data_IF_911603362261
#
_entry.id   IF_911603362261
#
_cell.length_a   1.000
_cell.length_b   1.000
_cell.length_c   1.000
_cell.angle_alpha   90.00
_cell.angle_beta   90.00
_cell.angle_gamma   90.00
#
_symmetry.space_group_name_H-M   'P 1'
#
loop_
_entity.id
_entity.type
_entity.pdbx_description
1 polymer ?
#
# COMPACT_ATOMS: atom_id res chain seq x y z
N UNK A 1 -18.22 2.93 12.43
CA UNK A 1 -17.50 3.60 13.06
C UNK A 1 -17.18 2.96 14.22
N UNK A 2 -18.41 3.62 15.14
CA UNK A 2 -18.08 3.48 16.82
C UNK A 2 -18.00 2.13 17.23
N UNK A 3 -18.79 1.20 16.49
CA UNK A 3 -18.53 -0.46 16.66
C UNK A 3 -16.68 -1.17 16.88
N UNK A 4 -15.83 -1.01 15.83
CA UNK A 4 -15.11 -0.99 15.57
C UNK A 4 -13.86 0.09 15.92
N UNK A 5 -14.66 1.54 16.62
CA UNK A 5 -13.41 2.00 17.22
C UNK A 5 -12.67 2.58 15.81
N UNK A 6 -13.26 2.87 14.84
CA UNK A 6 -12.85 3.74 13.42
C UNK A 6 -12.66 5.14 13.53
N UNK A 7 -11.36 5.55 13.30
CA UNK A 7 -10.69 7.26 13.11
C UNK A 7 -11.75 7.61 11.76
N UNK A 8 -13.07 8.52 12.02
CA UNK A 8 -13.76 8.94 10.63
C UNK A 8 -12.91 10.14 10.02
N UNK A 9 -12.27 10.66 10.32
CA UNK A 9 -11.51 11.68 9.40
C UNK A 9 -10.52 10.83 9.28
N UNK A 10 -9.92 9.58 9.07
CA UNK A 10 -9.38 8.92 7.97
C UNK A 10 -9.78 8.69 6.83
N UNK A 11 -10.93 8.47 7.00
CA UNK A 11 -11.89 8.03 5.86
C UNK A 11 -12.34 9.09 4.94
N UNK A 12 -12.91 10.29 5.42
CA UNK A 12 -13.37 11.25 4.95
C UNK A 12 -13.06 12.59 5.79
N UNK A 13 -13.04 14.06 4.85
CA UNK A 13 -13.04 14.83 6.00
C UNK A 13 -12.75 16.15 5.01
N UNK A 14 -13.35 17.37 5.51
CA UNK A 14 -14.28 18.80 4.41
C UNK A 14 -13.06 18.91 3.55
N UNK A 15 -11.54 18.84 3.73
CA UNK A 15 -10.74 19.04 3.09
C UNK A 15 -9.97 18.07 1.67
N UNK A 16 -10.32 17.10 1.93
CA UNK A 16 -10.21 15.99 1.08
C UNK A 16 -10.89 16.01 0.03
N UNK A 17 -9.85 16.50 -0.96
CA UNK A 17 -10.40 16.83 -2.70
C UNK A 17 -10.51 14.87 -3.50
N UNK A 18 -9.16 14.08 -3.30
CA UNK A 18 -9.36 12.96 -3.13
C UNK A 18 -10.66 12.38 -3.12
N UNK A 19 -11.04 11.79 -4.37
CA UNK A 19 -12.09 10.61 -4.35
C UNK A 19 -11.30 9.11 -3.63
N UNK A 20 -11.71 8.68 -2.87
CA UNK A 20 -11.26 7.28 -2.22
C UNK A 20 -11.75 6.10 -4.06
N UNK A 21 -10.58 5.33 -3.55
CA UNK A 21 -11.08 3.92 -4.43
C UNK A 21 -12.42 3.33 -3.35
N UNK A 22 -12.81 2.71 -4.00
CA UNK A 22 -13.72 1.53 -3.30
C UNK A 22 -13.33 -0.06 -3.62
N UNK A 23 -12.46 -0.88 -3.07
CA UNK A 23 -12.64 -1.79 -2.43
C UNK A 23 -13.43 -2.94 -2.18
N UNK A 24 -13.79 -4.02 -3.30
CA UNK A 24 -14.95 -4.90 -2.43
C UNK A 24 -14.07 -6.60 -3.23
N UNK A 25 -14.31 -6.98 -2.16
CA UNK A 25 -13.49 -8.47 -1.64
C UNK A 25 -14.67 -9.57 -3.04
N UNK A 26 -14.09 -10.42 -4.19
CA UNK A 26 -15.02 -11.16 -4.63
C UNK A 26 -14.56 -12.43 -5.10
N UNK A 27 -15.60 -13.64 -5.20
CA UNK A 27 -14.78 -14.99 -5.47
C UNK A 27 -14.10 -15.06 -6.94
N UNK A 28 -13.22 -15.31 -7.67
CA UNK A 28 -12.25 -14.91 -8.67
C UNK A 28 -12.99 -15.47 -9.83
N UNK A 29 -13.86 -16.16 -9.53
CA UNK A 29 -14.26 -17.12 -10.55
C UNK A 29 -15.97 -16.42 -11.49
N UNK A 30 -16.45 -15.54 -10.19
CA UNK A 30 -17.58 -14.83 -10.66
C UNK A 30 -17.06 -13.24 -11.17
N UNK A 31 -15.94 -13.16 -10.60
CA UNK A 31 -16.01 -11.58 -11.16
C UNK A 31 -15.67 -10.97 -12.50
N UNK A 32 -15.65 -11.72 -13.76
CA UNK A 32 -16.24 -11.66 -14.80
C UNK A 32 -18.03 -10.80 -15.04
N UNK A 33 -18.38 -11.67 -14.49
CA UNK A 33 -19.65 -12.04 -14.24
C UNK A 33 -20.13 -10.12 -14.01
N UNK A 34 -19.50 -9.91 -12.87
CA UNK A 34 -19.76 -8.56 -11.84
C UNK A 34 -19.25 -7.56 -13.10
N UNK A 35 -17.97 -7.79 -13.52
CA UNK A 35 -17.92 -6.49 -14.62
C UNK A 35 -19.04 -6.20 -15.56
N UNK A 36 -19.62 -7.47 -16.12
CA UNK A 36 -20.55 -7.65 -17.28
C UNK A 36 -21.92 -6.91 -16.64
N UNK A 37 -21.67 -7.16 -15.33
CA UNK A 37 -23.65 -6.78 -14.97
C UNK A 37 -22.91 -4.85 -14.67
N UNK A 38 -21.94 -4.74 -14.10
CA UNK A 38 -21.43 -3.16 -14.31
C UNK A 38 -21.83 -2.65 -15.67
N UNK A 39 -20.92 -3.00 -16.26
CA UNK A 39 -21.29 -2.69 -17.93
C UNK A 39 -22.56 -2.91 -18.78
N UNK A 40 -22.75 -3.55 -18.12
CA UNK A 40 -24.92 -3.69 -18.47
C UNK A 40 -25.67 -2.58 -17.70
N UNK A 41 -25.45 -2.05 -16.60
CA UNK A 41 -26.40 -1.18 -16.01
C UNK A 41 -25.99 -0.04 -16.15
N UNK A 42 -24.45 0.17 -16.07
CA UNK A 42 -23.94 1.81 -16.08
C UNK A 42 -23.76 1.68 -18.21
N UNK A 43 -23.86 1.01 -18.91
CA UNK A 43 -23.51 1.27 -20.42
C UNK A 43 -22.26 1.46 -20.54
N UNK A 44 -21.81 1.08 -21.81
CA UNK A 44 -19.96 1.01 -21.64
C UNK A 44 -19.42 2.36 -22.14
N UNK A 45 -20.03 3.20 -22.44
CA UNK A 45 -19.84 4.66 -22.74
C UNK A 45 -19.43 4.92 -21.85
N UNK A 46 -19.83 4.84 -19.95
CA UNK A 46 -19.82 5.56 -19.12
C UNK A 46 -19.13 4.39 -17.85
N UNK A 47 -18.20 3.28 -18.54
CA UNK A 47 -17.31 2.32 -17.80
C UNK A 47 -16.74 1.97 -18.65
N UNK A 48 -15.38 2.04 -17.89
CA UNK A 48 -14.34 1.16 -18.65
C UNK A 48 -12.96 0.48 -17.35
N UNK A 49 -12.44 -0.22 -17.97
CA UNK A 49 -11.05 -1.00 -16.92
C UNK A 49 -10.21 -0.08 -16.86
N UNK A 50 -9.63 -0.13 -15.86
CA UNK A 50 -8.14 0.66 -15.74
C UNK A 50 -7.11 0.18 -16.30
N UNK A 51 -6.26 0.88 -17.10
CA UNK A 51 -5.27 0.09 -17.21
C UNK A 51 -4.03 0.34 -16.45
N UNK A 52 -2.97 -0.56 -16.87
CA UNK A 52 -1.53 -0.93 -15.69
C UNK A 52 -0.68 -0.69 -16.99
N UNK A 53 0.45 0.64 -16.69
CA UNK A 53 1.70 0.55 -17.50
C UNK A 53 3.00 0.35 -17.18
N UNK A 54 3.54 -0.67 -17.37
CA UNK A 54 4.95 -1.07 -16.97
C UNK A 54 6.17 0.25 -17.39
N UNK A 55 6.64 0.97 -16.35
CA UNK A 55 7.46 1.51 -16.87
C UNK A 55 8.85 1.10 -16.93
N UNK A 56 10.25 1.46 -17.28
CA UNK A 56 11.01 0.85 -17.50
C UNK A 56 11.93 1.56 -16.29
N UNK A 57 12.48 0.01 -14.99
CA UNK A 57 13.10 0.74 -14.04
C UNK A 57 14.24 0.38 -14.24
N UNK A 58 15.21 0.37 -13.63
CA UNK A 58 16.48 0.81 -13.38
C UNK A 58 16.79 -0.61 -14.20
N UNK A 59 16.67 -2.23 -13.53
CA UNK A 59 17.24 -3.02 -14.48
C UNK A 59 16.96 -3.39 -15.68
N UNK A 60 15.20 -2.80 -16.03
CA UNK A 60 14.69 -3.33 -17.15
C UNK A 60 14.89 -2.09 -17.76
N UNK A 61 15.26 -0.39 -18.10
CA UNK A 61 15.50 0.40 -19.15
C UNK A 61 17.21 -0.73 -19.31
N UNK A 62 18.30 -0.93 -18.09
CA UNK A 62 19.87 -1.51 -18.72
C UNK A 62 19.55 -2.53 -19.66
N UNK A 63 18.03 -3.57 -19.50
CA UNK A 63 18.26 -4.47 -20.32
C UNK A 63 17.47 -4.42 -21.88
N UNK A 64 17.33 -3.32 -21.96
CA UNK A 64 16.13 -2.30 -23.49
C UNK A 64 17.87 -2.35 -24.11
N UNK A 65 18.60 -1.26 -23.44
CA UNK A 65 19.80 -0.96 -23.81
C UNK A 65 20.61 -1.81 -24.37
N UNK A 66 20.97 -3.16 -23.31
CA UNK A 66 21.69 -4.40 -23.63
C UNK A 66 21.33 -5.10 -25.06
N UNK A 67 20.17 -5.28 -25.13
CA UNK A 67 19.42 -5.53 -26.44
C UNK A 67 18.99 -4.83 -27.34
N UNK A 68 18.74 -3.57 -27.43
CA UNK A 68 18.96 -2.51 -28.46
C UNK A 68 20.52 -2.64 -29.06
N UNK A 69 21.98 -3.04 -28.37
CA UNK A 69 23.25 -3.06 -28.53
C UNK A 69 23.15 -4.35 -29.18
N UNK A 70 22.94 -5.48 -28.76
CA UNK A 70 22.81 -6.79 -29.76
C UNK A 70 21.94 -6.62 -31.20
N UNK A 71 21.03 -6.15 -31.19
CA UNK A 71 20.10 -5.86 -32.52
C UNK A 71 20.95 -5.24 -33.56
N UNK A 72 21.07 -3.89 -32.88
CA UNK A 72 22.09 -3.21 -33.69
C UNK A 72 23.72 -3.78 -34.29
N UNK A 73 24.20 -5.05 -33.38
CA UNK A 73 25.11 -5.71 -34.18
C UNK A 73 24.76 -6.65 -34.65
N UNK A 74 23.77 -7.37 -34.97
CA UNK A 74 23.26 -8.38 -35.39
C UNK A 74 22.81 -7.96 -37.03
N UNK A 75 22.20 -6.39 -36.61
CA UNK A 75 21.94 -6.04 -37.94
C UNK A 75 23.15 -5.22 -38.66
N UNK A 76 24.14 -5.17 -38.29
CA UNK A 76 25.79 -4.60 -39.08
C UNK A 76 26.61 -5.80 -39.15
N UNK A 77 25.88 -7.10 -38.74
CA UNK A 77 27.21 -8.27 -38.92
C UNK A 77 25.88 -9.44 -39.54
N UNK A 78 25.51 -9.22 -41.33
CA UNK A 78 24.17 -10.14 -41.03
C UNK A 78 25.06 -11.06 -41.63
N UNK A 79 26.21 -11.51 -42.67
CA UNK A 79 26.66 -12.88 -42.26
C UNK A 79 27.45 -13.58 -41.52
N UNK A 80 27.21 -12.83 -40.01
CA UNK A 80 28.00 -13.32 -38.89
C UNK A 80 26.78 -14.28 -38.10
N UNK A 81 27.52 -15.52 -38.05
CA UNK A 81 26.70 -16.11 -36.41
C UNK A 81 26.38 -15.24 -34.94
N UNK A 82 24.89 -15.58 -34.67
CA UNK A 82 24.54 -14.79 -33.79
C UNK A 82 25.33 -14.63 -32.06
N UNK A 83 25.80 -15.93 -31.83
CA UNK A 83 26.79 -16.63 -30.82
C UNK A 83 28.12 -15.34 -30.83
N UNK A 84 28.59 -15.48 -31.83
CA UNK A 84 29.85 -13.80 -31.97
C UNK A 84 29.19 -12.58 -31.37
N UNK A 85 28.35 -12.94 -31.40
CA UNK A 85 27.59 -11.30 -30.50
C UNK A 85 28.53 -10.74 -29.34
N UNK A 86 29.33 -9.69 -29.31
CA UNK A 86 29.64 -9.74 -28.10
C UNK A 86 28.67 -8.86 -26.87
N UNK A 87 27.67 -8.61 -26.97
CA UNK A 87 26.45 -7.80 -26.31
C UNK A 87 25.44 -9.28 -25.45
N UNK A 88 26.33 -10.47 -25.25
CA UNK A 88 25.72 -11.40 -25.00
C UNK A 88 25.06 -11.22 -23.57
N UNK A 89 24.96 -12.62 -23.08
CA UNK A 89 24.32 -12.74 -21.44
C UNK A 89 25.62 -12.10 -20.36
N UNK A 90 26.46 -12.56 -20.68
CA UNK A 90 27.78 -12.46 -20.33
C UNK A 90 28.16 -10.55 -20.05
N UNK A 91 27.72 -10.00 -21.04
CA UNK A 91 27.91 -8.41 -21.37
C UNK A 91 26.73 -7.90 -20.53
N UNK A 92 25.64 -8.25 -20.59
CA UNK A 92 24.31 -7.95 -20.00
C UNK A 92 24.62 -8.50 -18.16
N UNK A 93 25.01 -9.18 -17.73
CA UNK A 93 25.63 -9.43 -16.20
C UNK A 93 26.67 -8.75 -15.77
N UNK A 94 27.63 -8.09 -16.46
CA UNK A 94 28.50 -7.29 -16.63
C UNK A 94 27.48 -5.77 -16.10
N UNK A 95 27.19 -5.24 -16.87
CA UNK A 95 26.52 -4.23 -16.89
C UNK A 95 25.13 -4.47 -15.46
N UNK A 96 24.98 -5.17 -15.40
CA UNK A 96 24.28 -4.87 -14.02
C UNK A 96 25.13 -4.99 -12.88
N UNK A 97 26.01 -5.73 -12.76
CA UNK A 97 27.05 -5.62 -11.78
C UNK A 97 27.51 -4.17 -11.53
N UNK A 98 27.77 -3.39 -12.65
CA UNK A 98 28.14 -1.96 -12.70
C UNK A 98 26.84 -1.43 -12.20
N UNK A 99 25.84 -1.40 -12.55
CA UNK A 99 24.69 -0.73 -11.98
C UNK A 99 24.21 -0.36 -10.16
N UNK A 100 24.72 -2.16 -10.16
CA UNK A 100 24.34 -2.79 -8.77
C UNK A 100 25.62 -1.49 -7.71
N UNK A 101 26.42 -0.94 -8.19
CA UNK A 101 28.43 -0.27 -7.16
C UNK A 101 27.28 1.21 -7.32
N UNK A 102 26.66 1.35 -8.19
CA UNK A 102 26.01 2.62 -8.28
C UNK A 102 26.13 3.44 -9.81
N UNK A 103 25.15 4.05 -9.92
CA UNK A 103 24.90 4.80 -11.15
C UNK A 103 25.69 5.71 -11.90
N UNK A 104 26.37 6.39 -11.00
CA UNK A 104 27.76 7.29 -11.17
C UNK A 104 28.74 6.61 -11.77
N UNK A 105 29.08 5.29 -11.16
CA UNK A 105 30.01 4.58 -11.28
C UNK A 105 30.12 3.85 -12.80
N UNK A 106 28.67 3.49 -12.77
CA UNK A 106 28.76 2.72 -14.28
C UNK A 106 28.35 3.76 -15.49
N UNK A 107 28.17 4.68 -15.42
CA UNK A 107 28.66 5.84 -16.24
C UNK A 107 29.83 6.16 -16.82
N UNK A 108 30.62 6.26 -15.58
CA UNK A 108 32.07 6.22 -15.99
C UNK A 108 32.85 5.03 -16.56
N UNK A 109 32.33 4.40 -16.12
CA UNK A 109 32.98 2.55 -16.18
C UNK A 109 31.94 2.66 -17.95
N UNK A 110 31.32 2.51 -18.59
CA UNK A 110 30.55 2.14 -19.34
C UNK A 110 29.77 3.53 -20.10
N UNK A 111 30.73 4.53 -20.54
CA UNK A 111 29.41 5.19 -20.95
C UNK A 111 28.89 5.73 -22.53
N UNK A 112 29.26 4.39 -23.45
CA UNK A 112 28.49 4.41 -24.26
C UNK A 112 27.20 3.72 -24.28
N UNK A 113 26.95 2.71 -23.22
CA UNK A 113 25.80 2.01 -22.46
C UNK A 113 25.10 3.02 -22.02
N UNK A 114 25.24 3.48 -20.75
CA UNK A 114 24.66 4.64 -19.37
C UNK A 114 24.44 5.76 -20.31
N UNK A 115 24.96 6.20 -21.89
CA UNK A 115 24.29 7.35 -22.23
C UNK A 115 22.80 7.61 -23.00
N UNK A 116 22.10 6.27 -22.97
CA UNK A 116 20.57 5.56 -23.19
C UNK A 116 19.75 6.10 -21.99
N UNK A 117 20.42 5.54 -20.90
CA UNK A 117 20.24 5.01 -19.72
C UNK A 117 18.85 6.36 -19.06
N UNK A 118 19.25 7.35 -19.22
CA UNK A 118 18.33 8.57 -18.38
C UNK A 118 17.02 8.85 -19.20
N UNK A 119 17.48 8.42 -20.36
CA UNK A 119 16.21 8.40 -21.90
C UNK A 119 15.18 7.72 -21.59
N UNK A 120 15.44 6.43 -21.24
CA UNK A 120 14.60 5.04 -21.30
C UNK A 120 14.05 4.66 -19.96
N UNK A 121 15.02 5.02 -18.63
CA UNK A 121 14.65 5.17 -17.39
C UNK A 121 12.91 5.94 -17.43
N UNK A 122 12.33 4.79 -16.70
CA UNK A 122 10.51 5.44 -16.20
C UNK A 122 10.26 5.58 -17.63
N UNK A 123 10.18 4.93 -18.88
CA UNK A 123 9.57 5.17 -20.22
C UNK A 123 8.21 3.87 -20.17
N UNK A 124 7.23 4.45 -20.48
CA UNK A 124 6.54 3.23 -20.66
C UNK A 124 6.84 2.28 -21.54
N UNK A 125 6.68 0.87 -21.14
CA UNK A 125 7.39 0.17 -22.17
C UNK A 125 6.24 -1.22 -22.22
N UNK A 126 5.38 -1.35 -21.33
CA UNK A 126 4.07 -2.03 -21.47
C UNK A 126 2.70 -1.70 -20.95
N UNK A 127 1.62 -2.24 -21.55
CA UNK A 127 0.52 -1.64 -21.32
C UNK A 127 -0.48 -2.87 -21.47
N UNK A 128 -1.01 -2.93 -20.33
CA UNK A 128 -2.06 -4.19 -19.40
C UNK A 128 -3.64 -3.63 -18.90
N UNK A 129 -4.56 -4.15 -18.62
CA UNK A 129 -5.32 -4.28 -17.74
C UNK A 129 -5.26 -4.40 -16.36
N UNK A 130 -5.49 -3.72 -15.88
CA UNK A 130 -5.43 -3.81 -14.34
C UNK A 130 -6.55 -5.01 -14.20
N UNK A 131 -6.41 -5.70 -13.28
CA UNK A 131 -7.15 -7.35 -13.20
C UNK A 131 -8.69 -6.78 -12.46
N UNK A 132 -8.42 -5.95 -11.35
CA UNK A 132 -9.82 -6.12 -10.42
C UNK A 132 -10.43 -4.73 -10.62
N UNK A 133 -9.67 -3.75 -11.81
CA UNK A 133 -9.93 -1.81 -11.53
C UNK A 133 -11.32 -1.70 -13.17
N UNK A 134 -12.35 -1.04 -12.71
CA UNK A 134 -12.99 -0.50 -13.15
C UNK A 134 -13.32 0.40 -12.71
N UNK A 135 -13.61 1.95 -13.76
CA UNK A 135 -14.35 3.14 -13.44
C UNK A 135 -15.84 3.37 -13.84
N UNK A 136 -16.70 4.20 -13.24
CA UNK A 136 -17.93 4.13 -13.83
C UNK A 136 -18.09 5.80 -13.55
N UNK A 137 -18.48 6.44 -14.67
CA UNK A 137 -18.30 7.75 -14.83
C UNK A 137 -19.93 8.53 -14.81
N UNK A 138 -20.08 9.53 -14.82
CA UNK A 138 -21.62 10.13 -14.88
C UNK A 138 -21.25 11.16 -16.28
N UNK A 139 -19.98 10.86 -17.02
CA UNK A 139 -19.58 12.24 -18.60
C UNK A 139 -19.39 10.41 -19.37
N UNK A 140 -18.91 10.64 -20.79
CA UNK A 140 -18.66 9.77 -21.83
C UNK A 140 -17.33 9.92 -21.05
N UNK A 141 -16.76 8.59 -20.96
CA UNK A 141 -15.13 8.34 -21.14
C UNK A 141 -14.57 9.01 -22.33
N UNK A 142 -15.05 8.51 -23.17
CA UNK A 142 -13.61 7.95 -24.62
C UNK A 142 -13.88 9.71 -24.87
N UNK A 143 -14.85 10.64 -24.59
CA UNK A 143 -14.88 11.88 -25.34
C UNK A 143 -13.97 13.02 -24.02
N UNK A 144 -14.06 12.36 -22.91
CA UNK A 144 -13.27 13.25 -21.97
C UNK A 144 -11.95 12.76 -21.77
N UNK A 145 -11.58 11.61 -21.53
CA UNK A 145 -10.48 10.73 -21.22
C UNK A 145 -9.95 9.67 -21.95
N UNK A 146 -10.39 10.03 -22.95
CA UNK A 146 -10.02 8.78 -24.21
C UNK A 146 -10.18 7.19 -23.71
N UNK A 147 -10.19 6.21 -24.66
CA UNK A 147 -10.49 5.31 -24.85
C UNK A 147 -9.68 4.50 -25.45
N UNK A 148 -9.50 3.11 -25.08
CA UNK A 148 -8.52 2.19 -26.07
C UNK A 148 -9.08 0.69 -26.14
N UNK A 149 -8.95 -0.42 -27.03
CA UNK A 149 -9.54 -1.43 -26.99
C UNK A 149 -8.45 -2.44 -26.64
N UNK A 150 -8.38 -3.26 -25.17
CA UNK A 150 -6.74 -4.05 -25.14
C UNK A 150 -7.69 -5.82 -24.80
N UNK A 151 -7.58 -6.58 -25.47
CA UNK A 151 -7.87 -8.01 -25.23
C UNK A 151 -9.34 -8.01 -25.14
N UNK A 152 -10.01 -6.83 -26.15
CA UNK A 152 -11.88 -6.88 -25.90
C UNK A 152 -12.38 -6.08 -24.68
N UNK A 153 -11.63 -5.90 -24.26
CA UNK A 153 -12.46 -5.06 -23.34
C UNK A 153 -11.57 -3.19 -23.45
N UNK A 154 -12.45 -2.14 -23.21
CA UNK A 154 -12.60 -1.20 -23.44
C UNK A 154 -11.29 -0.93 -21.91
N UNK A 155 -10.40 0.47 -22.23
CA UNK A 155 -9.70 0.86 -21.24
C UNK A 155 -9.77 2.59 -21.57
N UNK A 156 -9.41 3.04 -20.40
CA UNK A 156 -9.02 4.09 -19.83
C UNK A 156 -7.38 4.65 -20.63
N UNK A 157 -7.11 5.53 -21.50
CA UNK A 157 -5.88 6.04 -22.05
C UNK A 157 -5.22 6.58 -20.65
N UNK A 158 -6.12 7.15 -19.26
CA UNK A 158 -5.28 7.53 -17.70
C UNK A 158 -4.82 6.81 -17.29
N UNK A 159 -3.95 7.08 -16.67
CA UNK A 159 -3.63 5.72 -15.27
C UNK A 159 -3.99 6.56 -14.25
N UNK A 160 -3.74 5.30 -13.12
CA UNK A 160 -4.56 5.69 -12.17
C UNK A 160 -4.15 6.63 -11.04
N UNK A 161 -2.93 7.29 -11.67
CA UNK A 161 -2.80 8.48 -10.88
C UNK A 161 -3.67 9.61 -10.96
N UNK A 162 -3.80 9.84 -12.66
CA UNK A 162 -4.62 10.31 -13.32
C UNK A 162 -6.20 10.72 -13.02
N UNK A 163 -6.45 9.50 -13.16
CA UNK A 163 -7.74 8.97 -12.89
C UNK A 163 -8.87 9.92 -11.35
N UNK A 164 -7.37 9.56 -10.53
CA UNK A 164 -8.00 10.38 -9.27
C UNK A 164 -7.22 12.15 -9.31
N UNK A 165 -6.70 12.53 -9.58
CA UNK A 165 -6.57 13.76 -10.05
C UNK A 165 -8.00 14.50 -11.26
N UNK A 166 -8.44 13.39 -12.31
CA UNK A 166 -9.53 13.87 -12.25
C UNK A 166 -10.90 13.21 -11.68
N UNK A 167 -10.77 13.25 -10.93
CA UNK A 167 -11.86 12.86 -9.62
C UNK A 167 -12.54 11.79 -9.91
N UNK A 168 -12.47 10.71 -10.75
CA UNK A 168 -13.19 9.64 -11.21
C UNK A 168 -12.89 8.62 -10.05
N UNK A 169 -13.86 7.90 -9.81
CA UNK A 169 -14.30 6.76 -8.74
C UNK A 169 -13.70 5.23 -9.35
N UNK A 170 -12.76 4.85 -9.45
CA UNK A 170 -12.30 3.63 -9.24
C UNK A 170 -12.43 2.75 -8.12
N UNK A 171 -13.13 1.16 -8.80
CA UNK A 171 -13.84 0.40 -8.29
C UNK A 171 -12.90 -0.67 -8.24
N UNK A 172 -12.44 -1.08 -7.55
CA UNK A 172 -11.52 -2.63 -7.37
C UNK A 172 -12.30 -3.81 -6.56
N UNK A 173 -12.50 -4.87 -7.74
CA UNK A 173 -12.92 -6.28 -7.72
C UNK A 173 -11.84 -7.17 -7.76
N UNK A 174 -11.57 -7.15 -6.09
CA UNK A 174 -10.26 -8.00 -5.29
C UNK A 174 -10.75 -9.25 -5.23
N UNK A 175 -10.19 -9.89 -5.55
CA UNK A 175 -10.33 -11.71 -5.86
C UNK A 175 -9.73 -12.19 -4.46
N UNK A 176 -10.53 -12.65 -3.62
CA UNK A 176 -10.16 -13.73 -2.42
C UNK A 176 -10.34 -14.45 -2.64
N UNK A 177 -9.04 -15.58 -2.29
CA UNK A 177 -9.72 -17.05 -2.27
C UNK A 177 -10.07 -17.41 -0.97
N UNK A 178 -10.20 -16.81 0.15
CA UNK A 178 -10.97 -16.70 1.64
C UNK A 178 -12.15 -16.88 1.09
N UNK A 179 -12.57 -15.68 0.76
CA UNK A 179 -13.87 -15.42 0.37
C UNK A 179 -15.40 -16.64 -0.79
N UNK A 180 -14.44 -17.62 -1.34
CA UNK A 180 -14.75 -18.49 -1.86
C UNK A 180 -14.64 -20.06 -1.39
N UNK A 181 -13.79 -20.00 -0.50
CA UNK A 181 -13.76 -20.85 0.90
C UNK A 181 -14.48 -20.88 1.88
N UNK A 182 -15.17 -19.61 2.18
CA UNK A 182 -15.88 -19.48 3.11
C UNK A 182 -17.40 -19.83 2.45
N UNK A 183 -17.84 -19.22 1.18
CA UNK A 183 -18.60 -19.39 0.63
C UNK A 183 -18.74 -21.22 0.61
N UNK A 184 -17.92 -22.05 0.34
CA UNK A 184 -17.98 -23.61 -0.58
C UNK A 184 -18.30 -24.15 0.90
N UNK A 185 -17.98 -23.71 1.75
CA UNK A 185 -17.54 -24.40 3.20
C UNK A 185 -19.36 -24.36 3.77
N UNK A 186 -19.93 -22.93 4.11
CA UNK A 186 -21.14 -22.50 3.90
C UNK A 186 -22.05 -23.52 3.01
N UNK A 187 -21.85 -23.58 1.80
CA UNK A 187 -22.62 -24.82 0.67
C UNK A 187 -22.94 -26.11 0.79
N UNK A 188 -21.33 -26.61 1.73
CA UNK A 188 -21.50 -27.41 2.14
C UNK A 188 -22.34 -28.09 3.12
N UNK A 189 -22.06 -27.05 4.39
CA UNK A 189 -22.69 -27.73 5.74
C UNK A 189 -24.13 -27.25 5.66
N UNK A 190 -24.47 -26.54 4.74
CA UNK A 190 -26.55 -25.66 4.42
C UNK A 190 -27.02 -24.61 4.89
N UNK A 191 -25.55 -23.32 5.39
CA UNK A 191 -26.11 -22.57 6.04
C UNK A 191 -25.66 -21.24 4.96
N UNK A 192 -26.59 -20.04 5.34
CA UNK A 192 -25.96 -19.28 5.10
C UNK A 192 -24.86 -18.35 5.09
N UNK A 193 -24.37 -17.82 4.21
CA UNK A 193 -23.06 -16.57 4.42
C UNK A 193 -23.00 -16.08 5.61
N UNK A 194 -22.04 -15.85 6.46
CA UNK A 194 -22.46 -15.10 7.31
C UNK A 194 -22.34 -13.99 7.98
N UNK A 195 -23.39 -12.92 8.68
CA UNK A 195 -22.76 -11.50 8.33
C UNK A 195 -21.62 -11.13 9.34
N UNK A 196 -20.96 -9.91 9.93
CA UNK A 196 -20.09 -9.64 10.52
C UNK A 196 -21.17 -9.71 12.14
N UNK A 197 -22.16 -9.15 11.92
CA UNK A 197 -22.97 -8.98 13.03
C UNK A 197 -23.76 -10.29 13.85
N UNK A 198 -23.55 -10.99 13.01
CA UNK A 198 -24.44 -12.63 13.48
C UNK A 198 -22.81 -13.72 13.86
N UNK A 199 -21.59 -13.01 13.73
CA UNK A 199 -20.55 -13.99 14.13
C UNK A 199 -20.16 -13.40 16.24
N UNK A 200 -20.00 -14.76 16.90
CA UNK A 200 -19.62 -14.22 18.32
C UNK A 200 -18.13 -14.04 18.11
N UNK A 201 -17.45 -13.16 18.40
CA UNK A 201 -16.16 -12.49 18.81
C UNK A 201 -15.67 -12.77 19.67
N UNK A 202 -16.36 -13.03 20.46
CA UNK A 202 -15.72 -13.51 21.94
C UNK A 202 -15.71 -15.22 22.32
N UNK A 203 -16.28 -16.14 20.82
CA UNK A 203 -15.75 -17.27 21.07
C UNK A 203 -14.01 -17.82 21.15
N UNK A 204 -13.75 -18.06 22.76
CA UNK A 204 -12.57 -18.71 22.99
C UNK A 204 -12.02 -19.86 22.14
N UNK A 205 -12.97 -20.51 21.96
CA UNK A 205 -12.82 -21.90 20.52
C UNK A 205 -12.57 -21.68 19.67
N UNK A 206 -12.71 -21.18 19.08
CA UNK A 206 -13.15 -20.37 17.48
C UNK A 206 -11.30 -19.78 17.59
N UNK A 207 -11.13 -18.91 18.42
CA UNK A 207 -9.32 -18.55 19.02
C UNK A 207 -8.56 -19.38 19.27
N UNK A 208 -8.84 -20.05 19.96
CA UNK A 208 -7.80 -21.67 20.35
C UNK A 208 -7.76 -22.06 18.87
N UNK A 209 -8.66 -22.95 18.29
CA UNK A 209 -8.38 -23.80 16.91
C UNK A 209 -8.35 -23.00 15.64
N UNK A 210 -7.70 -21.78 15.82
CA UNK A 210 -6.94 -20.71 14.93
C UNK A 210 -5.87 -20.83 15.07
N UNK A 211 -5.31 -21.37 16.18
CA UNK A 211 -3.82 -21.85 16.04
C UNK A 211 -3.43 -23.06 16.38
N UNK A 212 -4.21 -23.78 15.99
CA UNK A 212 -3.79 -25.27 15.31
C UNK A 212 -2.86 -25.26 13.81
N UNK A 213 -3.90 -24.91 12.89
CA UNK A 213 -3.54 -24.79 11.64
C UNK A 213 -3.62 -23.51 11.36
N UNK A 214 -3.08 -23.78 9.80
CA UNK A 214 -3.04 -21.66 9.10
C UNK A 214 -3.53 -22.21 7.69
N UNK A 215 -4.07 -23.21 7.53
CA UNK A 215 -5.22 -23.79 6.58
C UNK A 215 -6.55 -22.37 6.73
N UNK A 216 -6.66 -21.81 5.66
CA UNK A 216 -8.05 -20.99 5.86
C UNK A 216 -7.89 -19.83 6.34
N UNK A 217 -6.69 -19.44 6.95
CA UNK A 217 -6.74 -18.47 7.85
C UNK A 217 -5.32 -17.12 6.51
N UNK A 218 -6.80 -16.18 6.14
CA UNK A 218 -6.23 -15.28 5.09
C UNK A 218 -4.98 -14.56 5.88
N UNK A 219 -3.81 -13.75 5.08
CA UNK A 219 -3.25 -13.85 5.54
C UNK A 219 -1.77 -14.19 6.67
N UNK A 220 -2.60 -15.27 7.39
CA UNK A 220 -1.13 -15.79 8.03
C UNK A 220 -1.20 -17.29 7.06
N UNK A 221 -0.98 -17.64 6.39
CA UNK A 221 -1.15 -19.04 5.02
C UNK A 221 0.45 -19.57 5.40
N UNK A 222 1.53 -18.49 5.43
CA UNK A 222 2.90 -18.54 5.47
C UNK A 222 3.82 -19.22 6.94
N UNK A 223 4.01 -20.51 7.10
CA UNK A 223 4.78 -20.45 8.00
C UNK A 223 5.24 -19.54 9.12
N UNK A 224 5.93 -18.51 8.67
CA UNK A 224 6.65 -17.77 9.06
C UNK A 224 5.00 -16.88 10.37
N UNK A 225 4.51 -16.01 8.94
CA UNK A 225 3.13 -15.27 9.87
C UNK A 225 2.20 -16.02 10.87
N UNK A 226 2.07 -17.34 10.31
CA UNK A 226 1.50 -18.18 11.62
C UNK A 226 2.49 -18.58 12.96
N UNK A 227 3.05 -18.54 12.99
CA UNK A 227 4.69 -18.62 13.81
C UNK A 227 4.40 -17.62 14.69
N UNK A 228 4.31 -16.22 14.24
CA UNK A 228 4.07 -15.04 15.02
C UNK A 228 2.45 -15.06 15.72
N UNK A 229 1.83 -15.34 14.47
CA UNK A 229 0.34 -15.81 15.26
C UNK A 229 0.16 -16.88 16.73
N UNK A 230 0.45 -18.13 16.84
CA UNK A 230 0.90 -18.50 17.58
C UNK A 230 2.00 -18.27 18.92
N UNK A 231 2.84 -17.19 18.65
CA UNK A 231 3.53 -16.74 19.72
C UNK A 231 2.88 -15.64 20.43
N UNK A 232 1.70 -14.67 19.90
CA UNK A 232 0.93 -13.32 19.91
C UNK A 232 -0.68 -13.98 20.88
N UNK A 233 -0.74 -15.35 20.54
CA UNK A 233 -2.57 -15.97 20.83
C UNK A 233 -3.86 -14.90 20.73
N UNK A 234 -3.69 -14.10 19.74
CA UNK A 234 -5.03 -13.06 19.68
C UNK A 234 -6.35 -14.08 20.39
N UNK A 235 -7.05 -13.04 21.32
CA UNK A 235 -8.44 -13.00 21.61
C UNK A 235 -9.28 -12.46 21.60
N UNK A 236 -9.22 -11.37 20.24
CA UNK A 236 -10.01 -10.58 19.85
C UNK A 236 -9.56 -10.33 18.68
N UNK A 237 -10.74 -9.82 17.47
CA UNK A 237 -10.46 -9.18 16.40
C UNK A 237 -9.38 -7.82 16.35
N UNK A 238 -9.31 -7.10 17.43
CA UNK A 238 -8.29 -6.24 17.96
C UNK A 238 -6.81 -6.89 18.13
N UNK A 239 -6.43 -8.11 18.59
CA UNK A 239 -5.49 -8.70 18.74
C UNK A 239 -5.39 -9.36 17.24
N UNK A 240 -6.23 -9.78 16.57
CA UNK A 240 -5.81 -9.97 15.29
C UNK A 240 -5.28 -8.98 13.63
N UNK A 241 -6.18 -7.89 14.11
CA UNK A 241 -5.50 -6.75 13.58
C UNK A 241 -4.45 -6.22 14.02
N UNK A 242 -3.73 -6.09 15.40
CA UNK A 242 -2.30 -5.83 15.48
C UNK A 242 -1.70 -6.87 15.33
N UNK A 243 -1.65 -8.16 15.14
CA UNK A 243 -0.86 -9.04 14.42
C UNK A 243 -0.53 -9.01 13.26
N UNK A 244 -1.66 -8.76 12.66
CA UNK A 244 -1.68 -8.03 10.69
C UNK A 244 -0.90 -6.97 10.44
N UNK A 245 -1.00 -6.15 11.35
CA UNK A 245 -0.36 -4.55 10.55
C UNK A 245 1.14 -4.84 11.45
N UNK A 246 1.37 -5.74 12.19
CA UNK A 246 3.26 -6.12 12.51
C UNK A 246 3.77 -7.10 11.45
N UNK A 247 3.17 -7.82 10.80
CA UNK A 247 3.65 -8.50 9.65
C UNK A 247 3.62 -7.57 8.53
N UNK A 248 3.08 -6.14 8.34
CA UNK A 248 4.03 -5.31 7.03
C UNK A 248 4.89 -4.74 7.66
N UNK A 249 6.21 -4.36 6.56
CA UNK A 249 7.00 -3.83 6.81
C UNK A 249 7.25 -2.89 7.76
N UNK A 250 6.49 -2.42 7.71
CA UNK A 250 6.53 -1.26 8.78
C UNK A 250 6.80 -1.42 10.00
N UNK A 251 6.29 -2.93 10.70
CA UNK A 251 6.10 -3.63 12.13
C UNK A 251 7.86 -3.95 12.27
N UNK A 252 9.03 -3.88 11.10
CA UNK A 252 9.86 -4.71 11.40
C UNK A 252 10.84 -4.38 12.76
N UNK A 253 10.80 -3.30 12.73
CA UNK A 253 11.56 -2.60 13.88
C UNK A 253 10.67 -3.00 15.42
N UNK A 254 9.53 -3.16 15.66
CA UNK A 254 9.24 -3.49 16.97
C UNK A 254 7.86 -5.19 16.72
N UNK A 255 8.39 -5.39 16.17
CA UNK A 255 7.55 -6.51 15.64
C UNK A 255 7.61 -8.07 16.82
N UNK A 256 8.79 -8.20 16.91
CA UNK A 256 9.10 -9.24 17.96
C UNK A 256 8.94 -9.04 19.15
N UNK A 257 9.20 -7.94 19.57
CA UNK A 257 8.50 -7.46 21.24
C UNK A 257 7.08 -6.91 21.71
N UNK A 258 6.37 -6.35 20.33
CA UNK A 258 5.01 -6.65 20.40
C UNK A 258 4.66 -7.95 20.40
N UNK A 259 5.03 -8.86 19.76
CA UNK A 259 4.68 -9.84 19.62
C UNK A 259 4.88 -10.80 20.97
N UNK A 260 5.62 -10.88 21.82
CA UNK A 260 6.28 -10.97 22.74
C UNK A 260 5.57 -10.13 24.22
N UNK A 261 4.54 -9.58 23.94
CA UNK A 261 3.87 -8.63 24.96
C UNK A 261 5.27 -7.99 25.50
N UNK A 262 5.85 -7.09 25.14
CA UNK A 262 6.77 -5.99 25.62
C UNK A 262 6.15 -5.06 25.33
N UNK A 263 6.10 -4.16 26.27
CA UNK A 263 5.42 -2.80 26.24
C UNK A 263 6.59 -1.61 26.46
N UNK A 264 6.54 -0.98 25.19
CA UNK A 264 7.14 0.31 24.90
C UNK A 264 6.91 1.44 25.99
N UNK A 265 7.65 2.15 26.10
CA UNK A 265 8.04 3.24 27.23
C UNK A 265 8.08 4.31 26.13
N UNK A 266 6.94 5.32 25.76
CA UNK A 266 7.08 6.55 25.32
C UNK A 266 7.43 7.79 26.09
N UNK A 267 8.18 8.99 25.37
CA UNK A 267 8.53 10.47 25.72
C UNK A 267 7.75 10.60 27.32
N UNK A 268 6.22 10.24 27.01
CA UNK A 268 5.21 10.81 28.05
C UNK A 268 4.41 9.64 28.47
N UNK A 269 3.61 9.97 29.57
CA UNK A 269 2.46 9.69 29.83
C UNK A 269 1.04 9.52 29.53
N UNK A 270 0.81 11.04 28.44
CA UNK A 270 -0.40 11.32 27.38
C UNK A 270 0.41 9.94 26.35
N UNK A 271 1.35 9.55 25.77
CA UNK A 271 1.28 9.05 24.65
C UNK A 271 1.05 7.63 25.16
N UNK A 272 2.01 7.21 26.37
CA UNK A 272 1.82 6.04 26.56
C UNK A 272 0.61 5.72 27.11
N UNK A 273 -0.43 6.73 27.41
CA UNK A 273 -1.90 6.13 27.56
C UNK A 273 -2.19 6.27 26.28
N UNK A 274 -2.07 7.02 24.90
CA UNK A 274 -2.87 7.18 24.04
C UNK A 274 -2.74 5.74 23.47
N UNK A 275 -1.67 4.99 23.05
CA UNK A 275 -1.18 3.83 22.94
C UNK A 275 -1.08 2.33 23.49
N UNK A 276 -1.99 2.41 24.44
CA UNK A 276 -2.05 1.87 25.37
C UNK A 276 -2.41 0.74 24.75
N UNK A 277 -3.16 0.32 23.99
CA UNK A 277 -4.01 -0.78 23.24
C UNK A 277 -3.53 -1.42 22.37
N UNK A 278 -1.68 -0.62 21.93
CA UNK A 278 -0.78 -1.32 21.04
C UNK A 278 0.20 -1.78 21.81
N UNK A 279 0.05 -1.96 23.37
CA UNK A 279 1.46 -1.90 24.24
C UNK A 279 2.43 -0.56 24.05
N UNK A 280 1.67 0.65 23.70
CA UNK A 280 3.02 1.86 23.72
C UNK A 280 3.16 1.62 22.57
N UNK A 281 3.20 0.60 21.32
CA UNK A 281 3.73 0.99 19.92
C UNK A 281 3.02 1.44 18.92
N UNK A 282 3.34 2.28 18.31
CA UNK A 282 3.37 3.09 17.26
C UNK A 282 2.89 2.13 15.69
N UNK A 283 1.92 1.36 15.90
CA UNK A 283 1.01 0.49 15.10
C UNK A 283 0.46 0.66 13.67
N UNK A 284 -0.65 1.89 13.67
CA UNK A 284 -1.59 2.31 13.26
C UNK A 284 -1.50 3.82 12.48
N UNK A 285 -1.58 4.09 11.24
CA UNK A 285 -2.34 5.32 10.39
C UNK A 285 -2.83 6.03 11.75
N UNK A 286 -3.82 5.74 12.16
CA UNK A 286 -4.90 6.03 12.58
C UNK A 286 -4.31 6.88 14.35
N UNK A 287 -3.49 5.78 14.88
CA UNK A 287 -2.87 6.38 16.05
C UNK A 287 -1.73 8.05 15.90
N UNK A 288 -1.39 8.27 14.53
CA UNK A 288 -0.64 9.43 14.28
C UNK A 288 -1.72 10.20 14.51
N UNK A 289 -3.21 10.14 13.91
CA UNK A 289 -4.34 10.71 13.75
C UNK A 289 -4.78 11.47 15.19
N UNK A 290 -4.86 9.96 15.82
CA UNK A 290 -5.36 10.39 17.10
C UNK A 290 -4.23 11.13 17.92
N UNK A 291 -3.47 10.96 17.96
CA UNK A 291 -2.06 12.39 18.79
C UNK A 291 -2.51 13.63 18.21
N UNK A 292 -2.37 13.84 17.06
CA UNK A 292 -2.72 15.07 16.35
C UNK A 292 -3.87 16.13 16.66
N UNK A 293 -4.89 15.02 17.33
CA UNK A 293 -6.16 15.53 17.29
C UNK A 293 -6.48 15.75 18.86
N UNK A 294 -6.02 14.40 19.58
CA UNK A 294 -6.65 14.39 21.19
C UNK A 294 -5.42 14.93 21.91
N UNK A 295 -4.52 14.74 21.58
CA UNK A 295 -2.78 15.89 22.36
C UNK A 295 -2.73 17.03 21.91
N UNK A 296 -2.42 17.36 20.56
CA UNK A 296 -2.30 18.46 19.83
C UNK A 296 -3.16 19.45 19.46
N UNK A 297 -4.57 18.96 19.82
CA UNK A 297 -5.26 20.08 19.40
C UNK A 297 -5.62 20.34 17.90
N UNK A 298 -5.29 19.36 16.77
CA UNK A 298 -5.35 19.22 15.66
C UNK A 298 -7.20 19.24 15.06
N UNK A 299 -7.42 20.09 14.20
CA UNK A 299 -8.70 19.01 13.82
C UNK A 299 -8.32 18.00 12.75
N UNK A 300 -9.72 17.17 12.45
CA UNK A 300 -9.41 15.57 12.16
C UNK A 300 -8.50 16.11 10.78
N UNK A 301 -8.86 17.39 9.26
CA UNK A 301 -8.61 17.62 8.31
C UNK A 301 -6.93 17.96 8.39
N UNK A 302 -6.23 18.92 9.47
CA UNK A 302 -5.03 19.25 9.56
C UNK A 302 -4.06 17.93 10.30
N UNK A 303 -4.69 17.23 10.84
CA UNK A 303 -4.41 16.04 11.38
C UNK A 303 -3.92 15.24 10.09
N UNK A 304 -4.98 14.91 9.19
CA UNK A 304 -5.08 13.81 8.32
C UNK A 304 -3.90 14.28 7.00
N UNK A 305 -3.98 15.78 7.13
CA UNK A 305 -2.60 16.33 6.44
C UNK A 305 -1.30 16.37 6.57
N UNK A 306 -1.06 16.43 8.29
CA UNK A 306 0.15 16.23 8.75
C UNK A 306 0.67 14.81 8.22
N UNK A 307 -0.36 13.75 8.94
CA UNK A 307 0.37 12.52 8.66
C UNK A 307 0.75 11.97 6.71
N UNK A 308 -0.21 12.57 6.19
CA UNK A 308 0.09 12.70 4.42
C UNK A 308 1.81 12.85 4.22
N UNK A 309 1.89 14.19 4.98
CA UNK A 309 3.01 14.97 4.52
C UNK A 309 4.40 14.11 5.55
N UNK A 310 4.04 13.41 6.59
CA UNK A 310 5.05 12.57 7.41
C UNK A 310 5.22 11.64 6.08
N UNK A 311 3.92 10.91 6.06
CA UNK A 311 4.18 9.49 4.89
C UNK A 311 4.73 9.66 3.55
N UNK A 312 4.73 10.68 2.96
CA UNK A 312 5.28 11.18 1.92
C UNK A 312 7.06 11.65 1.99
N UNK A 313 7.12 11.58 3.20
CA UNK A 313 8.67 12.48 3.62
C UNK A 313 8.36 13.88 3.23
N UNK A 314 7.17 14.70 3.07
CA UNK A 314 7.09 16.20 3.05
C UNK A 314 7.59 17.16 4.06
N UNK A 315 9.15 17.49 4.17
CA UNK A 315 9.79 18.21 5.30
C UNK A 315 8.96 19.82 5.41
N UNK A 316 8.65 20.77 4.02
CA UNK A 316 8.15 21.16 3.96
C UNK A 316 6.82 21.66 4.35
N UNK A 317 5.76 20.89 4.90
CA UNK A 317 4.67 20.89 5.19
C UNK A 317 4.87 20.41 6.49
N UNK A 318 5.35 19.63 6.97
CA UNK A 318 5.83 19.02 8.33
C UNK A 318 6.38 20.59 8.87
N UNK A 319 7.53 21.36 8.72
CA UNK A 319 7.71 22.53 9.57
C UNK A 319 7.04 23.51 9.44
N UNK A 320 5.58 23.23 8.32
CA UNK A 320 4.69 24.64 8.72
C UNK A 320 3.95 23.82 9.65
N UNK A 321 3.39 22.93 9.84
CA UNK A 321 2.22 22.57 11.29
C UNK A 321 3.44 22.47 12.55
N UNK A 322 4.77 22.14 12.38
CA UNK A 322 5.29 21.88 13.63
C UNK A 322 4.84 22.95 14.71
N UNK A 323 4.93 24.39 14.63
CA UNK A 323 4.70 25.08 15.23
C UNK A 323 3.45 24.99 16.24
N UNK A 324 2.37 24.70 15.19
CA UNK A 324 0.72 24.24 16.01
C UNK A 324 0.76 22.85 16.92
N UNK A 325 1.52 22.08 16.11
CA UNK A 325 1.98 20.77 17.09
C UNK A 325 2.19 20.76 18.35
N UNK A 326 3.35 21.46 18.09
CA UNK A 326 3.91 21.98 19.80
C UNK A 326 3.55 22.76 20.75
N UNK A 327 2.60 23.61 20.42
CA UNK A 327 1.74 24.81 20.42
C UNK A 327 0.69 23.66 21.69
N UNK A 328 0.02 22.94 20.97
CA UNK A 328 -1.09 22.48 21.26
C UNK A 328 -1.23 21.29 22.50
N UNK A 329 0.33 20.65 21.96
CA UNK A 329 1.30 19.68 23.00
C UNK A 329 1.02 19.86 24.30
N UNK A 330 1.88 21.85 24.37
CA UNK A 330 2.20 22.06 25.70
C UNK A 330 1.36 22.80 26.23
N UNK A 331 -0.16 22.99 25.27
CA UNK A 331 -1.00 23.62 26.13
C UNK A 331 -2.26 22.12 26.75
N UNK A 332 -1.68 20.64 26.61
CA UNK A 332 -2.50 19.67 26.83
C UNK A 332 -1.57 19.12 28.20
N UNK A 333 -0.18 19.31 28.18
CA UNK A 333 0.74 18.62 29.00
C UNK A 333 0.94 19.21 30.22
N UNK A 334 0.63 19.06 31.49
CA UNK A 334 0.27 19.22 32.68
C UNK A 334 2.42 19.49 33.63
N UNK A 335 3.16 19.66 32.33
CA UNK A 335 4.73 20.01 33.09
C UNK A 335 5.10 21.30 31.90
N UNK A 336 6.16 22.18 33.01
CA UNK A 336 6.64 23.16 32.36
C UNK A 336 7.01 22.81 30.82
N UNK A 337 6.45 24.09 30.26
CA UNK A 337 6.72 24.38 28.74
C UNK A 337 7.77 23.53 27.64
N UNK A 338 9.05 23.65 28.30
CA UNK A 338 10.16 23.59 27.77
C UNK A 338 10.79 21.72 27.86
N UNK A 339 9.86 21.18 29.24
CA UNK A 339 9.60 19.42 29.07
C UNK A 339 8.94 19.09 28.20
N UNK A 340 7.82 19.96 28.18
CA UNK A 340 6.47 19.18 27.09
C UNK A 340 7.82 19.44 25.92
N UNK A 341 7.60 20.53 25.15
CA UNK A 341 8.85 20.72 23.98
C UNK A 341 9.34 19.49 23.57
N UNK A 342 10.30 19.30 24.47
CA UNK A 342 11.36 18.16 24.31
C UNK A 342 10.45 16.78 24.04
N UNK A 343 9.64 16.28 24.64
CA UNK A 343 8.59 15.26 24.83
C UNK A 343 8.04 15.01 22.85
N UNK A 344 7.67 16.45 23.11
CA UNK A 344 6.99 16.55 21.58
C UNK A 344 7.80 16.40 20.58
N UNK A 345 9.18 16.87 21.14
CA UNK A 345 10.02 16.83 19.19
C UNK A 345 10.32 15.42 19.92
N UNK A 346 10.77 14.72 20.74
CA UNK A 346 11.17 13.38 20.50
C UNK A 346 9.97 12.55 19.97
N UNK A 347 8.62 12.47 20.13
CA UNK A 347 7.56 11.60 19.77
C UNK A 347 7.71 11.74 18.10
N UNK A 348 7.33 13.55 18.02
CA UNK A 348 7.59 13.53 16.34
C UNK A 348 8.62 12.85 15.77
N UNK A 349 9.79 12.74 16.10
CA UNK A 349 10.87 11.92 15.65
C UNK A 349 10.68 10.81 15.17
N UNK A 350 9.61 9.98 16.40
CA UNK A 350 9.60 8.74 16.51
C UNK A 350 8.53 8.55 14.71
N UNK A 351 7.90 9.56 14.95
CA UNK A 351 6.59 9.11 14.22
C UNK A 351 7.21 9.71 12.42
N UNK A 352 8.47 10.37 12.92
CA UNK A 352 8.94 10.55 10.86
C UNK A 352 9.83 9.50 10.82
N UNK A 353 10.87 8.80 11.58
CA UNK A 353 11.24 7.39 11.48
C UNK A 353 10.74 6.62 11.36
N UNK A 354 9.43 6.22 11.93
CA UNK A 354 8.29 5.31 11.88
C UNK A 354 8.03 5.65 10.30
N UNK A 355 7.61 6.46 9.69
CA UNK A 355 7.28 6.92 8.31
C UNK A 355 7.93 6.28 6.84
N UNK A 356 9.10 5.76 7.32
CA UNK A 356 9.87 5.25 6.31
C UNK A 356 9.49 3.76 5.94
N UNK A 357 9.03 3.10 6.60
CA UNK A 357 7.96 1.93 6.62
C UNK A 357 6.82 2.26 6.05
N UNK A 358 5.58 2.79 6.05
CA UNK A 358 4.79 3.08 6.53
C UNK A 358 3.79 2.26 7.18
N UNK A 359 3.10 3.25 7.86
CA UNK A 359 1.71 2.65 9.08
C UNK A 359 1.23 1.19 8.62
N UNK A 360 0.67 0.71 9.20
CA UNK A 360 0.17 -0.83 9.28
C UNK A 360 -1.32 -0.16 9.48
#
# INVERSE_FOLDING_TARGET
PETWHTVFSRFCNEDRKEVGDIDVDVILEERPEIFKYIIDRFTQPYTARVPAFGTAAETEALLIICRGFKEKWIKEHPDEDESNCPYNNAFTNKMKKSLAKGLDEAKKEYPEVFYYYDGILGTRISQSVHPAGIVISPVLLAENYGTFLKDGEVCLQIDMDEIHDVSLVKYDLLALRTVKIISNTCKLIGCPYPKTYEIDWNDEKVWNDMLRTNEGLFQMESAYAFGLLKQFKPKSIFDMSLVCAALRPSGASYRDDLIKGVKHKNPSKMIDDLLADNNGYLVYQEDVIKFLQNICGLSGSEADNVRRAIGRKDEQRLQKALPQILNGYCEKSDKPREVAEEEAKAFIQILIDASSYMFG
#
